data_IF_852285638090
#
_entry.id   IF_852285638090
#
_cell.length_a   1.000
_cell.length_b   1.000
_cell.length_c   1.000
_cell.angle_alpha   90.00
_cell.angle_beta   90.00
_cell.angle_gamma   90.00
#
_symmetry.space_group_name_H-M   'P 1'
#
loop_
_entity.id
_entity.type
_entity.pdbx_description
1 polymer ?
#
# COMPACT_ATOMS: atom_id res chain seq x y z
N UNK A 1 31.26 5.76 -22.76
CA UNK A 1 30.51 5.42 -21.35
C UNK A 1 30.20 6.80 -20.35
N UNK A 2 29.19 6.86 -20.39
CA UNK A 2 28.43 7.98 -19.63
C UNK A 2 27.96 7.47 -17.84
N UNK A 3 28.51 7.95 -16.88
CA UNK A 3 28.22 7.34 -15.63
C UNK A 3 27.27 8.63 -15.29
N UNK A 4 25.66 8.31 -14.71
CA UNK A 4 25.13 8.99 -14.43
C UNK A 4 25.22 8.94 -12.13
N UNK A 5 25.72 10.42 -12.00
CA UNK A 5 25.86 10.53 -10.86
C UNK A 5 24.60 11.04 -10.13
N UNK A 6 24.14 10.18 -9.06
CA UNK A 6 23.03 10.56 -8.46
C UNK A 6 23.01 11.25 -6.92
N UNK A 7 22.57 12.39 -7.48
CA UNK A 7 22.53 13.59 -6.67
C UNK A 7 22.02 13.26 -5.56
N UNK A 8 21.48 12.97 -4.17
CA UNK A 8 20.95 12.57 -3.52
C UNK A 8 20.17 14.51 -3.04
N UNK A 9 18.95 14.33 -2.64
CA UNK A 9 18.18 15.36 -2.72
C UNK A 9 17.89 15.22 -0.73
N UNK A 10 18.18 16.34 -0.14
CA UNK A 10 18.24 16.54 1.19
C UNK A 10 16.71 16.90 1.51
N UNK A 11 16.04 16.17 2.65
CA UNK A 11 14.54 16.45 3.39
C UNK A 11 14.41 17.78 4.34
N UNK A 12 14.20 18.87 3.17
CA UNK A 12 14.41 19.89 4.80
C UNK A 12 12.75 20.00 5.26
N UNK A 13 12.54 20.25 6.04
CA UNK A 13 11.03 19.73 7.29
C UNK A 13 10.38 21.25 7.48
N UNK A 14 10.83 22.12 7.05
CA UNK A 14 10.80 23.94 7.53
C UNK A 14 9.72 24.74 6.59
N UNK A 15 9.61 23.68 5.38
CA UNK A 15 9.01 24.45 4.10
C UNK A 15 7.20 23.74 4.61
N UNK A 16 7.00 23.21 5.30
CA UNK A 16 5.19 22.42 5.35
C UNK A 16 4.83 23.45 6.46
N UNK A 17 5.05 24.09 7.60
CA UNK A 17 4.88 25.02 8.23
C UNK A 17 4.01 26.12 7.84
N UNK A 18 4.79 26.80 7.05
CA UNK A 18 4.81 28.00 6.74
C UNK A 18 3.55 28.34 5.42
N UNK A 19 3.05 27.42 5.24
CA UNK A 19 1.56 27.63 4.36
C UNK A 19 0.28 27.11 4.81
N UNK A 20 0.10 26.70 5.94
CA UNK A 20 -1.07 26.81 6.68
C UNK A 20 -1.43 27.84 7.59
N UNK A 21 -0.89 28.92 7.92
CA UNK A 21 -0.92 29.98 8.29
C UNK A 21 -1.38 31.36 7.72
N UNK A 22 -2.15 31.03 6.09
CA UNK A 22 -2.02 31.96 5.81
C UNK A 22 -3.42 32.15 4.57
N UNK A 23 -4.37 32.07 5.41
CA UNK A 23 -6.15 32.33 4.84
C UNK A 23 -6.67 33.03 6.14
N UNK A 24 -7.14 34.60 5.67
CA UNK A 24 -7.76 35.20 7.03
C UNK A 24 -9.09 34.81 7.01
N UNK A 25 -9.49 35.10 8.32
CA UNK A 25 -10.98 34.98 9.13
C UNK A 25 -11.77 36.82 8.53
N UNK A 26 -12.74 36.85 7.74
CA UNK A 26 -13.40 37.93 7.06
C UNK A 26 -15.30 37.16 8.06
N UNK A 27 -16.00 38.74 8.38
CA UNK A 27 -17.00 38.85 9.40
C UNK A 27 -18.00 38.75 8.42
N UNK A 28 -19.16 38.71 8.72
CA UNK A 28 -21.20 39.28 8.60
C UNK A 28 -21.55 38.53 7.47
N UNK A 29 -22.65 38.46 7.33
CA UNK A 29 -23.87 39.11 8.20
C UNK A 29 -25.44 38.60 7.88
N UNK A 30 -26.03 38.35 8.50
CA UNK A 30 -27.79 38.06 8.58
C UNK A 30 -28.74 38.59 7.33
N UNK A 31 -29.35 37.94 7.14
CA UNK A 31 -31.05 38.23 5.87
C UNK A 31 -31.80 37.40 7.16
N UNK A 32 -32.90 38.00 7.54
CA UNK A 32 -33.99 37.79 7.46
C UNK A 32 -34.87 37.95 6.26
N UNK A 33 -36.10 37.23 5.88
CA UNK A 33 -37.20 37.28 4.96
C UNK A 33 -37.93 36.39 5.59
N UNK A 34 -39.63 37.11 6.05
CA UNK A 34 -40.53 36.62 6.59
C UNK A 34 -41.24 36.63 5.39
N UNK A 35 -42.15 35.88 5.75
CA UNK A 35 -43.83 34.90 5.17
C UNK A 35 -44.52 35.62 3.45
N UNK A 36 -45.13 35.12 3.51
CA UNK A 36 -46.38 34.76 3.53
C UNK A 36 -47.35 33.19 3.76
N UNK A 37 -47.87 33.35 4.62
CA UNK A 37 -49.07 32.47 4.87
C UNK A 37 -50.04 32.02 3.87
N UNK A 38 -50.24 30.97 4.10
CA UNK A 38 -51.58 30.70 3.12
C UNK A 38 -52.45 29.41 3.80
N UNK A 39 -53.16 29.46 4.63
CA UNK A 39 -53.98 28.82 4.93
C UNK A 39 -55.10 27.87 4.09
N UNK A 40 -54.97 26.52 3.78
CA UNK A 40 -55.92 26.34 3.13
C UNK A 40 -56.07 24.62 4.15
N UNK A 41 -56.99 24.51 4.46
CA UNK A 41 -57.20 23.68 5.31
C UNK A 41 -57.73 22.17 4.37
N UNK A 42 -57.29 21.03 4.10
CA UNK A 42 -58.39 20.10 3.71
C UNK A 42 -57.72 18.52 4.08
N UNK A 43 -57.99 17.79 5.23
CA UNK A 43 -58.01 16.58 5.64
C UNK A 43 -58.47 15.37 4.59
N UNK A 44 -57.75 15.07 3.61
CA UNK A 44 -58.25 14.16 2.77
C UNK A 44 -57.29 13.81 1.93
N UNK A 45 -56.32 13.21 2.50
CA UNK A 45 -55.59 12.35 1.24
C UNK A 45 -55.04 11.10 2.41
N UNK A 46 -55.26 10.41 2.77
CA UNK A 46 -55.19 9.19 3.85
C UNK A 46 -54.85 7.99 2.30
N UNK A 47 -53.55 7.97 1.36
CA UNK A 47 -53.24 6.90 0.66
C UNK A 47 -52.45 7.74 -0.47
N UNK A 48 -50.92 8.03 0.03
CA UNK A 48 -50.26 8.09 -0.94
C UNK A 48 -48.72 8.02 -0.06
N UNK A 49 -48.67 6.74 0.35
CA UNK A 49 -47.24 6.29 1.00
C UNK A 49 -46.42 5.15 0.01
N UNK A 50 -45.32 6.26 -0.75
CA UNK A 50 -44.43 5.90 -1.81
C UNK A 50 -43.81 6.95 -1.93
N UNK A 51 -42.70 8.01 -1.65
CA UNK A 51 -41.58 7.66 -2.18
C UNK A 51 -40.17 7.19 -0.80
N UNK A 52 -40.08 6.27 -0.33
CA UNK A 52 -39.25 6.14 1.04
C UNK A 52 -37.65 5.39 0.37
N UNK A 53 -37.66 4.90 -1.14
CA UNK A 53 -36.87 4.38 -1.94
C UNK A 53 -36.22 5.14 -2.41
N UNK A 54 -36.92 6.37 -2.90
CA UNK A 54 -35.91 7.19 -4.01
C UNK A 54 -34.74 8.14 -2.58
N UNK A 55 -35.07 8.48 -1.82
CA UNK A 55 -34.69 9.23 -0.82
C UNK A 55 -33.14 8.31 -0.29
N UNK A 56 -33.16 7.04 -0.05
CA UNK A 56 -32.67 5.86 0.53
C UNK A 56 -31.54 6.10 -0.97
N UNK A 57 -31.97 5.67 -2.03
CA UNK A 57 -31.03 5.68 -3.56
C UNK A 57 -30.39 6.84 -3.70
N UNK A 58 -30.78 8.23 -3.48
CA UNK A 58 -30.33 9.25 -3.54
C UNK A 58 -28.71 9.41 -2.42
N UNK A 59 -29.58 8.77 -1.26
CA UNK A 59 -28.60 8.77 -0.48
C UNK A 59 -27.38 7.61 -0.23
N UNK A 60 -27.30 6.62 -0.78
CA UNK A 60 -26.59 5.57 -0.70
C UNK A 60 -25.88 6.61 -2.33
N UNK A 61 -26.13 6.71 -3.53
CA UNK A 61 -25.63 7.35 -4.49
C UNK A 61 -24.49 8.34 -3.92
N UNK A 62 -25.23 9.51 -3.34
CA UNK A 62 -24.34 10.95 -2.49
C UNK A 62 -23.28 10.15 -1.67
N UNK A 63 -23.20 9.01 -0.81
CA UNK A 63 -22.00 8.46 -0.15
C UNK A 63 -21.46 7.51 -0.87
N UNK A 64 -21.85 7.04 -1.93
CA UNK A 64 -20.55 6.44 -3.54
C UNK A 64 -20.18 7.71 -3.24
N UNK A 65 -20.77 8.17 -3.95
CA UNK A 65 -19.65 9.94 -4.75
C UNK A 65 -18.66 10.09 -3.70
N UNK A 66 -19.19 10.41 -2.66
CA UNK A 66 -18.36 10.80 -1.38
C UNK A 66 -17.05 9.70 -1.08
N UNK A 67 -17.33 8.73 -1.07
CA UNK A 67 -15.97 7.63 -0.65
C UNK A 67 -15.11 7.80 -1.92
N UNK A 68 -15.76 7.20 -3.37
CA UNK A 68 -14.89 7.80 -4.60
C UNK A 68 -14.24 8.41 -4.90
N UNK A 69 -14.38 9.80 -4.32
CA UNK A 69 -13.96 11.10 -4.25
C UNK A 69 -12.51 11.49 -3.18
N UNK A 70 -13.21 10.78 -2.08
CA UNK A 70 -12.07 10.16 -0.53
C UNK A 70 -11.20 9.28 -0.86
N UNK A 71 -11.16 8.52 -1.84
CA UNK A 71 -10.56 7.09 -1.45
C UNK A 71 -8.95 7.94 -2.13
N UNK A 72 -8.55 6.96 -1.40
CA UNK A 72 -6.56 6.88 -2.15
C UNK A 72 -6.34 6.73 -2.57
N UNK A 73 -6.91 5.40 -3.37
CA UNK A 73 -6.67 4.78 -4.18
C UNK A 73 -6.36 5.39 -5.90
N UNK A 74 -5.43 5.71 -6.60
CA UNK A 74 -4.83 6.60 -7.18
C UNK A 74 -5.52 6.97 -8.80
N UNK A 75 -6.48 5.49 -8.71
CA UNK A 75 -7.75 4.90 -10.30
C UNK A 75 -8.46 5.89 -10.10
N UNK A 76 -9.62 5.68 -8.93
CA UNK A 76 -10.70 5.86 -8.81
C UNK A 76 -11.41 7.51 -9.56
N UNK A 77 -10.48 8.04 -9.27
CA UNK A 77 -11.49 9.95 -9.35
C UNK A 77 -11.08 9.66 -11.03
N UNK A 78 -10.39 9.29 -11.57
CA UNK A 78 -9.91 9.42 -12.89
C UNK A 78 -11.46 8.99 -13.74
N UNK A 79 -11.81 7.93 -13.21
CA UNK A 79 -13.21 7.27 -13.45
C UNK A 79 -14.34 8.26 -13.43
N UNK A 80 -14.14 9.49 -13.17
CA UNK A 80 -15.61 9.94 -12.72
C UNK A 80 -15.17 11.46 -13.54
N UNK A 81 -13.91 11.77 -14.73
CA UNK A 81 -14.22 13.21 -15.79
C UNK A 81 -15.15 13.14 -16.13
N UNK A 82 -15.94 14.64 -16.54
CA UNK A 82 -17.08 15.26 -17.65
C UNK A 82 -16.75 14.17 -19.03
N UNK A 83 -17.44 13.40 -19.37
CA UNK A 83 -17.62 12.80 -20.44
C UNK A 83 -17.86 13.53 -21.94
N UNK A 84 -16.54 13.47 -22.07
CA UNK A 84 -16.76 14.23 -23.78
C UNK A 84 -16.61 12.98 -24.82
N UNK A 85 -16.08 11.50 -24.39
CA UNK A 85 -16.09 10.72 -25.46
C UNK A 85 -16.33 9.03 -24.18
N UNK A 86 -17.44 8.51 -24.59
CA UNK A 86 -18.07 6.94 -24.21
C UNK A 86 -16.61 6.49 -23.73
N UNK A 87 -15.59 6.11 -25.06
CA UNK A 87 -14.69 4.98 -24.74
C UNK A 87 -13.75 5.53 -23.39
N UNK A 88 -13.77 6.59 -22.93
CA UNK A 88 -13.07 6.89 -22.03
C UNK A 88 -13.18 5.98 -20.16
N UNK A 89 -14.24 5.83 -20.09
CA UNK A 89 -14.85 5.34 -18.95
C UNK A 89 -14.35 3.69 -18.73
N UNK A 90 -14.50 2.88 -19.77
CA UNK A 90 -13.90 1.76 -19.70
C UNK A 90 -12.70 1.23 -19.76
N UNK A 91 -11.74 2.61 -20.68
CA UNK A 91 -10.62 2.40 -20.62
C UNK A 91 -9.87 2.38 -19.05
N UNK A 92 -10.35 3.22 -18.15
CA UNK A 92 -10.02 3.74 -16.69
C UNK A 92 -10.05 2.20 -15.63
N UNK A 93 -11.38 1.82 -16.50
CA UNK A 93 -11.54 0.39 -15.23
C UNK A 93 -11.17 -0.67 -15.85
N UNK A 94 -10.94 -0.50 -16.72
CA UNK A 94 -9.61 -2.02 -17.21
C UNK A 94 -8.16 -1.61 -16.93
N UNK A 95 -7.95 -0.64 -16.73
CA UNK A 95 -6.52 -0.01 -16.46
C UNK A 95 -6.50 -0.24 -14.75
N UNK A 96 -7.45 0.26 -13.66
CA UNK A 96 -7.21 -0.13 -12.55
C UNK A 96 -7.86 -1.58 -12.19
N UNK A 97 -8.42 -2.63 -13.26
CA UNK A 97 -8.27 -3.86 -13.20
C UNK A 97 -7.41 -4.78 -12.67
N UNK A 98 -6.84 -4.65 -13.82
CA UNK A 98 -5.21 -4.62 -14.79
C UNK A 98 -4.04 -4.43 -13.10
N UNK A 99 -4.13 -3.10 -12.61
CA UNK A 99 -3.59 -2.71 -11.72
C UNK A 99 -3.75 -3.80 -10.41
N UNK A 100 -4.87 -3.90 -10.10
CA UNK A 100 -5.67 -4.93 -8.86
C UNK A 100 -4.69 -6.18 -9.49
N UNK A 101 -4.96 -6.51 -10.32
CA UNK A 101 -4.61 -8.06 -10.81
C UNK A 101 -3.26 -8.25 -10.45
N UNK A 102 -2.43 -7.15 -11.39
CA UNK A 102 -0.97 -7.35 -11.53
C UNK A 102 -0.77 -7.32 -9.79
N UNK A 103 -1.38 -6.47 -8.47
CA UNK A 103 -0.91 -5.98 -7.60
C UNK A 103 -1.23 -7.72 -6.84
N UNK A 104 -2.14 -8.41 -7.21
CA UNK A 104 -2.18 -9.55 -6.28
C UNK A 104 -1.48 -10.86 -6.68
N UNK A 105 -1.01 -10.66 -8.11
CA UNK A 105 -0.39 -11.72 -8.43
C UNK A 105 0.98 -11.50 -7.90
N UNK A 106 1.55 -10.35 -7.84
CA UNK A 106 2.71 -9.87 -7.06
C UNK A 106 3.10 -10.16 -5.61
N UNK A 107 1.93 -9.86 -5.10
CA UNK A 107 1.73 -10.57 -3.54
C UNK A 107 1.67 -11.60 -3.24
N UNK A 108 0.99 -12.24 -3.92
CA UNK A 108 0.85 -14.08 -3.99
C UNK A 108 2.46 -14.72 -4.12
N UNK A 109 3.08 -13.82 -5.09
CA UNK A 109 4.28 -14.51 -5.62
C UNK A 109 5.43 -14.15 -3.89
N UNK A 110 5.09 -12.82 -3.57
CA UNK A 110 6.24 -12.68 -2.88
C UNK A 110 5.37 -13.40 -1.41
N UNK A 111 4.35 -13.81 -1.08
CA UNK A 111 3.90 -14.37 -0.03
C UNK A 111 4.30 -16.29 -0.06
N UNK A 112 4.11 -16.57 -1.27
CA UNK A 112 4.66 -18.03 -1.76
C UNK A 112 6.45 -18.03 -1.67
N UNK A 113 7.11 -17.02 -1.63
CA UNK A 113 8.38 -16.96 -1.48
C UNK A 113 9.12 -17.08 -0.03
N UNK A 114 7.79 -15.97 0.74
CA UNK A 114 8.24 -15.81 2.02
C UNK A 114 8.29 -17.09 3.00
N UNK A 115 6.82 -17.99 2.65
CA UNK A 115 6.49 -19.57 3.11
C UNK A 115 7.50 -20.72 2.86
N UNK A 116 8.59 -20.44 1.72
CA UNK A 116 9.26 -21.55 1.48
C UNK A 116 11.05 -21.29 2.33
N UNK A 117 10.65 -20.17 3.03
CA UNK A 117 11.84 -19.40 3.64
C UNK A 117 13.31 -20.00 3.45
N UNK A 118 13.38 -18.74 1.87
CA UNK A 118 14.52 -18.78 1.60
C UNK A 118 15.95 -18.46 1.77
N UNK A 119 16.50 -19.16 2.51
CA UNK A 119 18.30 -19.11 3.40
C UNK A 119 18.70 -18.41 2.09
N UNK A 120 19.66 -17.32 2.40
CA UNK A 120 20.35 -16.60 1.80
C UNK A 120 21.94 -16.67 2.38
N UNK A 121 22.58 -17.24 2.20
CA UNK A 121 24.36 -17.18 2.87
C UNK A 121 25.31 -16.20 1.62
N UNK A 122 25.46 -14.75 2.43
CA UNK A 122 26.48 -13.89 1.66
C UNK A 122 27.48 -14.54 2.41
N UNK A 123 28.70 -14.67 1.20
CA UNK A 123 30.55 -14.99 1.70
C UNK A 123 31.25 -13.66 1.22
N UNK A 124 31.94 -13.07 2.63
CA UNK A 124 32.59 -12.19 2.24
C UNK A 124 33.97 -12.84 2.56
N UNK A 125 35.19 -12.47 1.71
CA UNK A 125 36.19 -13.19 2.37
C UNK A 125 36.80 -11.82 2.50
N UNK A 126 37.22 -11.58 4.23
CA UNK A 126 38.23 -10.65 4.48
C UNK A 126 39.19 -10.95 4.83
N UNK A 127 41.01 -10.21 4.49
CA UNK A 127 42.09 -10.32 4.61
C UNK A 127 42.77 -10.30 6.32
N UNK A 128 42.51 -10.53 6.86
CA UNK A 128 42.99 -10.18 8.40
C UNK A 128 44.72 -10.23 8.37
N UNK A 129 45.45 -9.35 8.90
CA UNK A 129 46.91 -9.70 9.44
C UNK A 129 47.13 -10.47 10.44
N UNK A 130 45.99 -10.93 11.56
CA UNK A 130 46.27 -11.83 12.56
C UNK A 130 45.26 -12.48 12.23
N UNK A 131 45.56 -14.03 12.35
CA UNK A 131 44.30 -14.92 12.50
C UNK A 131 44.71 -16.25 13.75
N UNK A 132 43.94 -17.10 14.38
CA UNK A 132 44.59 -17.73 15.58
C UNK A 132 44.50 -19.11 14.79
N UNK A 133 45.47 -19.48 15.07
CA UNK A 133 46.40 -21.00 14.83
C UNK A 133 45.19 -21.91 14.91
N UNK A 134 45.06 -22.94 14.10
CA UNK A 134 43.89 -23.88 13.89
C UNK A 134 44.53 -25.43 14.77
N UNK A 135 43.67 -25.98 15.40
CA UNK A 135 44.19 -27.02 16.08
C UNK A 135 44.59 -28.07 15.07
N UNK A 136 46.04 -28.58 15.05
CA UNK A 136 46.60 -29.64 14.27
C UNK A 136 46.40 -30.91 14.83
N UNK A 137 45.97 -31.88 14.62
CA UNK A 137 45.73 -33.08 14.51
C UNK A 137 46.67 -34.30 13.98
N UNK A 138 48.06 -34.53 14.15
CA UNK A 138 48.58 -35.59 13.46
C UNK A 138 48.50 -37.10 13.83
N UNK A 139 48.24 -37.72 12.99
CA UNK A 139 47.85 -39.20 12.94
C UNK A 139 48.96 -40.05 12.71
N UNK A 140 49.63 -40.47 13.16
CA UNK A 140 50.30 -42.06 12.67
C UNK A 140 49.42 -42.47 11.64
N UNK A 141 50.00 -43.21 10.74
CA UNK A 141 49.58 -43.67 9.68
C UNK A 141 49.61 -45.28 9.70
N UNK A 142 50.55 -45.66 11.02
CA UNK A 142 50.41 -46.97 11.44
C UNK A 142 49.46 -47.10 12.58
N UNK A 143 48.33 -47.53 12.42
CA UNK A 143 47.62 -47.91 13.02
C UNK A 143 47.86 -48.87 14.73
N UNK A 144 48.98 -49.87 14.25
CA UNK A 144 49.41 -50.56 15.59
C UNK A 144 50.86 -50.17 16.12
N UNK A 145 51.25 -50.09 16.87
CA UNK A 145 52.64 -50.58 17.63
C UNK A 145 53.15 -51.74 17.21
N UNK A 146 53.85 -52.46 16.62
CA UNK A 146 54.22 -54.07 16.88
C UNK A 146 54.87 -54.39 17.94
N UNK A 147 55.43 -53.66 18.79
CA UNK A 147 55.87 -53.70 20.25
C UNK A 147 54.90 -53.93 20.91
N UNK A 148 53.53 -53.15 20.86
CA UNK A 148 52.83 -53.54 21.51
C UNK A 148 51.26 -54.29 21.04
N UNK A 149 51.26 -54.95 19.99
CA UNK A 149 50.28 -56.49 19.40
C UNK A 149 50.83 -57.56 19.97
N UNK A 150 49.83 -57.99 20.93
CA UNK A 150 50.35 -59.63 21.55
C UNK A 150 50.66 -60.66 20.07
N UNK A 151 51.80 -61.44 20.59
CA UNK A 151 51.93 -62.72 19.97
C UNK A 151 50.75 -63.53 20.23
N UNK A 152 49.57 -63.79 19.23
CA UNK A 152 48.69 -64.84 19.43
C UNK A 152 48.77 -65.78 18.48
N UNK A 153 49.40 -66.68 18.89
CA UNK A 153 49.39 -67.82 17.86
C UNK A 153 47.62 -67.98 17.19
N UNK A 154 47.61 -67.98 15.64
CA UNK A 154 47.25 -69.04 14.79
C UNK A 154 46.56 -70.34 15.09
#
# INVERSE_FOLDING_TARGET
MSGITLHMSQYDPSRTYLKDTLYPLQREESVQVEMPFSESNTLTQRKQQRPRTLNEEQQANGMLEYYLQSATIHGISQTRGPQHYFLRRPIWFILLAVMTISLVWAVYGQINNLYEYPIKTVTQVTLNTVLPFPAVTICNLNQFMRDRVPDIPI
#
